data_IF_253552201209
#
_entry.id   IF_253552201209
#
_cell.length_a   1.000
_cell.length_b   1.000
_cell.length_c   1.000
_cell.angle_alpha   90.00
_cell.angle_beta   90.00
_cell.angle_gamma   90.00
#
_symmetry.space_group_name_H-M   'P 1'
#
loop_
_entity.id
_entity.type
_entity.pdbx_description
1 polymer ?
#
# COMPACT_ATOMS: atom_id res chain seq x y z
N UNK A 1 5.43 -49.56 -0.34
CA UNK A 1 4.04 -49.00 -0.48
C UNK A 1 3.11 -49.59 -0.91
N UNK A 2 1.92 -49.44 -0.48
CA UNK A 2 0.55 -50.15 -0.85
C UNK A 2 0.29 -49.97 -2.15
N UNK A 3 -0.13 -51.38 -2.59
CA UNK A 3 -0.19 -51.89 -4.11
C UNK A 3 -1.63 -51.37 -4.38
N UNK A 4 -1.86 -50.81 -5.17
CA UNK A 4 -3.11 -50.26 -6.17
C UNK A 4 -3.93 -51.44 -6.72
N UNK A 5 -4.78 -52.27 -5.80
CA UNK A 5 -5.77 -53.35 -6.68
C UNK A 5 -7.22 -53.11 -6.84
N UNK A 6 -7.37 -54.04 -8.02
CA UNK A 6 -8.51 -53.09 -8.51
C UNK A 6 -9.76 -53.78 -7.58
N UNK A 7 -9.70 -53.80 -6.36
CA UNK A 7 -11.22 -53.76 -5.36
C UNK A 7 -10.49 -52.77 -4.35
N UNK A 8 -9.17 -51.92 -4.90
CA UNK A 8 -9.01 -51.12 -3.86
C UNK A 8 -9.69 -49.43 -4.94
N UNK A 9 -9.51 -49.50 -5.88
CA UNK A 9 -10.12 -48.46 -6.87
C UNK A 9 -11.67 -48.08 -7.06
N UNK A 10 -11.99 -46.76 -6.00
CA UNK A 10 -13.28 -46.72 -6.10
C UNK A 10 -13.88 -45.34 -7.42
N UNK A 11 -14.55 -45.70 -8.28
CA UNK A 11 -14.41 -45.12 -8.91
C UNK A 11 -15.60 -43.73 -8.86
N UNK A 12 -15.18 -42.52 -8.51
CA UNK A 12 -16.23 -41.54 -8.45
C UNK A 12 -16.43 -40.96 -9.45
N UNK A 13 -17.89 -41.29 -9.99
CA UNK A 13 -18.62 -40.60 -11.06
C UNK A 13 -18.98 -38.99 -10.65
N UNK A 14 -18.68 -37.98 -11.28
CA UNK A 14 -19.32 -36.81 -11.16
C UNK A 14 -20.32 -36.66 -12.62
N UNK A 15 -21.58 -36.08 -12.22
CA UNK A 15 -22.40 -35.62 -12.67
C UNK A 15 -21.86 -34.05 -13.21
N UNK A 16 -22.05 -33.70 -14.40
CA UNK A 16 -21.53 -32.18 -14.66
C UNK A 16 -22.60 -31.45 -15.41
N UNK A 17 -22.97 -30.14 -15.19
CA UNK A 17 -23.98 -29.48 -16.40
C UNK A 17 -22.76 -28.57 -17.42
N UNK A 18 -23.27 -28.65 -18.57
CA UNK A 18 -22.28 -28.07 -19.52
C UNK A 18 -23.03 -26.97 -20.11
N UNK A 19 -22.43 -25.34 -19.75
CA UNK A 19 -23.45 -24.80 -20.74
C UNK A 19 -22.52 -24.41 -21.21
N UNK A 20 -23.16 -23.51 -22.68
CA UNK A 20 -22.58 -23.39 -24.43
C UNK A 20 -23.18 -21.92 -24.23
N UNK A 21 -22.21 -21.25 -25.08
CA UNK A 21 -22.82 -19.62 -25.31
C UNK A 21 -23.11 -20.15 -26.52
N UNK A 22 -24.53 -19.48 -27.15
CA UNK A 22 -24.96 -19.06 -28.31
C UNK A 22 -25.29 -18.39 -28.98
N UNK A 23 -25.07 -17.95 -30.35
CA UNK A 23 -25.98 -17.06 -31.23
C UNK A 23 -26.48 -17.19 -32.44
N UNK A 24 -27.78 -16.72 -32.02
CA UNK A 24 -28.80 -16.87 -33.30
C UNK A 24 -28.94 -18.53 -33.45
N UNK A 25 -28.58 -19.28 -32.17
CA UNK A 25 -29.25 -20.70 -32.09
C UNK A 25 -27.88 -21.48 -32.63
N UNK A 26 -26.67 -20.57 -32.96
CA UNK A 26 -25.83 -21.60 -33.31
C UNK A 26 -24.29 -21.66 -32.10
N UNK A 27 -23.78 -22.16 -31.76
CA UNK A 27 -22.62 -22.22 -30.65
C UNK A 27 -21.81 -21.33 -31.45
N UNK A 28 -20.87 -20.69 -30.17
CA UNK A 28 -19.80 -19.60 -30.69
C UNK A 28 -18.47 -20.50 -30.68
N UNK A 29 -18.03 -20.02 -32.06
CA UNK A 29 -16.85 -20.78 -32.04
C UNK A 29 -15.52 -20.03 -31.46
N UNK A 30 -14.17 -20.67 -31.49
CA UNK A 30 -13.28 -19.84 -31.00
C UNK A 30 -13.02 -18.34 -32.09
N UNK A 31 -13.26 -19.06 -33.08
CA UNK A 31 -13.37 -17.73 -34.34
C UNK A 31 -14.38 -16.28 -33.95
N UNK A 32 -15.23 -16.64 -33.61
CA UNK A 32 -16.35 -15.88 -33.12
C UNK A 32 -15.87 -15.36 -31.51
N UNK A 33 -15.12 -15.91 -30.92
CA UNK A 33 -14.90 -15.23 -29.86
C UNK A 33 -13.69 -14.38 -29.65
N UNK A 34 -12.99 -14.34 -30.36
CA UNK A 34 -11.81 -13.85 -31.07
C UNK A 34 -12.38 -12.42 -31.64
N UNK A 35 -13.28 -12.33 -32.63
CA UNK A 35 -13.55 -11.20 -32.64
C UNK A 35 -14.77 -10.34 -31.65
N UNK A 36 -14.91 -10.72 -30.83
CA UNK A 36 -15.71 -9.78 -29.67
C UNK A 36 -14.53 -8.55 -29.36
N UNK A 37 -15.33 -7.67 -28.79
CA UNK A 37 -14.34 -6.48 -28.77
C UNK A 37 -14.10 -6.54 -27.26
N UNK A 38 -12.85 -6.60 -26.87
CA UNK A 38 -12.32 -6.60 -26.06
C UNK A 38 -12.70 -5.41 -24.91
N UNK A 39 -13.04 -4.99 -23.90
CA UNK A 39 -13.61 -4.10 -23.30
C UNK A 39 -13.44 -4.81 -21.26
N UNK A 40 -13.14 -3.15 -20.75
CA UNK A 40 -12.78 -3.73 -18.97
C UNK A 40 -14.26 -4.35 -18.43
N UNK A 41 -14.41 -5.09 -18.03
CA UNK A 41 -15.93 -6.21 -17.37
C UNK A 41 -15.89 -4.51 -15.92
N UNK A 42 -14.99 -4.75 -15.05
CA UNK A 42 -14.79 -4.18 -14.14
C UNK A 42 -14.37 -2.77 -14.45
N UNK A 43 -15.26 -1.51 -13.74
CA UNK A 43 -14.75 -0.20 -13.88
C UNK A 43 -13.77 0.25 -12.80
N UNK A 44 -12.86 0.98 -13.16
CA UNK A 44 -12.26 1.91 -11.82
C UNK A 44 -12.60 2.14 -10.69
N UNK A 45 -13.92 2.72 -10.61
CA UNK A 45 -14.96 2.45 -9.37
C UNK A 45 -15.26 1.41 -8.50
N UNK A 46 -14.89 0.41 -9.69
CA UNK A 46 -15.06 -1.33 -8.91
C UNK A 46 -16.67 -1.74 -9.38
N UNK A 47 -17.34 -1.02 -10.21
CA UNK A 47 -18.69 -1.46 -10.33
C UNK A 47 -18.53 -2.28 -11.89
N UNK A 48 -19.83 -3.03 -12.11
CA UNK A 48 -19.35 -3.65 -13.27
C UNK A 48 -20.43 -2.91 -14.69
N UNK A 49 -19.31 -2.91 -15.60
CA UNK A 49 -19.80 -2.10 -16.57
C UNK A 49 -20.86 -2.68 -17.09
N UNK A 50 -21.45 -4.15 -17.14
CA UNK A 50 -22.60 -4.16 -17.95
C UNK A 50 -22.64 -6.22 -17.04
N UNK A 51 -23.17 -6.79 -17.46
CA UNK A 51 -23.99 -8.12 -17.22
C UNK A 51 -22.77 -9.55 -17.95
N UNK A 52 -22.17 -9.82 -16.44
CA UNK A 52 -21.47 -10.88 -16.86
C UNK A 52 -22.12 -12.37 -16.87
N UNK A 53 -21.80 -12.94 -18.49
CA UNK A 53 -22.59 -14.05 -18.57
C UNK A 53 -21.71 -15.88 -18.32
N UNK A 54 -20.31 -15.57 -18.11
CA UNK A 54 -19.46 -16.88 -17.84
C UNK A 54 -18.14 -16.48 -18.20
N UNK A 55 -17.08 -17.37 -17.96
CA UNK A 55 -15.74 -17.48 -18.64
C UNK A 55 -15.64 -18.26 -19.50
N UNK A 56 -14.83 -18.17 -20.38
CA UNK A 56 -13.97 -19.22 -21.68
C UNK A 56 -12.63 -19.69 -20.93
N UNK A 57 -12.46 -20.77 -21.05
CA UNK A 57 -11.17 -21.14 -20.90
C UNK A 57 -10.44 -21.49 -22.44
N UNK A 58 -10.17 -20.60 -22.54
CA UNK A 58 -9.24 -20.16 -24.26
C UNK A 58 -8.81 -18.72 -24.52
N UNK A 59 -7.36 -18.60 -24.30
CA UNK A 59 -6.59 -17.42 -24.63
C UNK A 59 -6.20 -17.19 -25.81
N UNK A 60 -7.08 -16.59 -26.53
CA UNK A 60 -6.87 -15.84 -27.67
C UNK A 60 -5.38 -15.36 -28.06
N UNK A 61 -5.03 -14.40 -27.16
CA UNK A 61 -3.95 -14.20 -27.55
C UNK A 61 -2.04 -14.34 -26.57
N UNK A 62 -2.75 -15.47 -26.25
CA UNK A 62 -1.56 -16.22 -25.79
C UNK A 62 -0.72 -15.95 -24.44
N UNK A 63 -1.82 -15.70 -23.46
CA UNK A 63 -1.64 -15.39 -22.76
C UNK A 63 -1.15 -16.25 -21.26
N UNK A 64 -1.05 -17.24 -21.98
CA UNK A 64 -1.16 -18.47 -20.93
C UNK A 64 0.16 -18.67 -19.61
N UNK A 65 1.17 -17.50 -20.19
CA UNK A 65 2.86 -17.39 -19.25
C UNK A 65 2.48 -16.47 -19.04
N UNK A 66 1.45 -15.89 -18.63
CA UNK A 66 0.98 -14.19 -17.87
C UNK A 66 0.57 -14.93 -16.63
N UNK A 67 0.22 -12.67 -15.65
CA UNK A 67 -0.49 -13.59 -14.25
C UNK A 67 -1.87 -13.87 -14.64
N UNK A 68 -2.15 -15.02 -13.61
CA UNK A 68 -3.66 -15.54 -13.68
C UNK A 68 -4.32 -14.56 -13.61
N UNK A 69 -5.51 -15.03 -15.01
CA UNK A 69 -6.83 -13.97 -14.98
C UNK A 69 -7.67 -15.01 -16.07
N UNK A 70 -9.31 -14.75 -15.91
CA UNK A 70 -10.07 -15.16 -16.56
C UNK A 70 -10.61 -14.08 -17.91
N UNK A 71 -10.82 -15.07 -19.02
CA UNK A 71 -11.68 -14.36 -20.13
C UNK A 71 -12.87 -14.71 -20.07
N UNK A 72 -13.60 -13.23 -19.52
CA UNK A 72 -14.98 -13.25 -19.60
C UNK A 72 -15.48 -12.85 -20.92
N UNK A 73 -16.88 -13.51 -20.99
CA UNK A 73 -18.28 -12.90 -21.88
C UNK A 73 -19.34 -12.04 -21.07
N UNK A 74 -19.32 -10.91 -21.48
CA UNK A 74 -20.19 -10.26 -20.61
C UNK A 74 -21.22 -9.21 -21.91
N UNK A 75 -22.28 -8.42 -21.54
CA UNK A 75 -22.29 -7.61 -22.21
C UNK A 75 -23.29 -6.45 -21.60
N UNK A 76 -22.85 -5.30 -22.62
CA UNK A 76 -23.35 -4.08 -22.42
C UNK A 76 -24.15 -3.59 -23.31
N UNK A 77 -25.62 -3.10 -23.24
CA UNK A 77 -26.59 -2.35 -24.19
C UNK A 77 -26.80 -3.21 -25.53
N UNK A 78 -26.98 -4.32 -25.21
CA UNK A 78 -26.91 -5.24 -26.23
C UNK A 78 -26.35 -6.08 -26.91
N UNK A 79 -24.79 -5.74 -26.86
CA UNK A 79 -23.51 -6.09 -27.38
C UNK A 79 -22.83 -6.89 -26.39
N UNK A 80 -22.29 -7.92 -27.08
CA UNK A 80 -21.66 -9.13 -26.72
C UNK A 80 -20.15 -8.53 -26.45
N UNK A 81 -19.31 -8.73 -25.48
CA UNK A 81 -18.09 -8.22 -25.51
C UNK A 81 -17.14 -9.21 -24.21
N UNK A 82 -15.66 -9.22 -24.70
CA UNK A 82 -15.18 -10.01 -23.63
C UNK A 82 -14.06 -9.25 -22.84
N UNK A 83 -14.00 -9.99 -21.67
CA UNK A 83 -13.00 -8.88 -20.57
C UNK A 83 -11.78 -9.95 -20.63
N UNK A 84 -10.88 -9.52 -20.14
CA UNK A 84 -9.24 -10.25 -19.25
C UNK A 84 -9.51 -9.84 -17.82
N UNK A 85 -9.85 -10.28 -16.80
CA UNK A 85 -10.12 -10.29 -15.15
C UNK A 85 -8.74 -10.79 -14.85
N UNK A 86 -7.92 -10.40 -14.34
CA UNK A 86 -6.81 -9.89 -13.18
C UNK A 86 -7.26 -11.03 -12.12
N UNK A 87 -5.99 -11.78 -11.27
CA UNK A 87 -5.91 -12.42 -10.16
C UNK A 87 -4.55 -12.36 -9.55
N UNK A 88 -4.21 -11.41 -8.28
CA UNK A 88 -5.46 -10.29 -7.89
C UNK A 88 -5.07 -8.76 -8.56
N UNK A 89 -6.04 -8.18 -9.09
CA UNK A 89 -6.44 -7.27 -9.41
C UNK A 89 -5.81 -6.46 -8.15
N UNK A 90 -4.83 -6.07 -8.27
CA UNK A 90 -3.64 -5.29 -7.69
C UNK A 90 -4.39 -4.28 -6.72
N UNK A 91 -5.44 -4.46 -5.85
CA UNK A 91 -6.36 -3.47 -4.69
C UNK A 91 -5.06 -3.17 -3.73
N UNK A 92 -4.48 -4.04 -3.73
CA UNK A 92 -3.03 -4.02 -2.69
C UNK A 92 -1.98 -3.10 -2.77
N UNK A 93 -1.94 -2.17 -3.85
CA UNK A 93 -1.10 -1.21 -4.19
C UNK A 93 -1.47 0.13 -3.27
N UNK A 94 -0.53 0.51 -3.18
CA UNK A 94 -0.82 1.87 -1.82
C UNK A 94 -2.15 2.83 -2.35
N UNK A 95 -2.87 3.44 -1.60
CA UNK A 95 -3.72 4.31 -1.65
C UNK A 95 -3.04 5.37 -2.03
N UNK A 96 -2.65 6.27 -2.86
CA UNK A 96 -2.02 7.81 -2.90
C UNK A 96 -3.40 8.61 -3.02
N UNK A 97 -3.63 9.49 -2.43
CA UNK A 97 -4.37 10.83 -2.02
C UNK A 97 -4.12 12.31 -1.95
N UNK A 98 -4.05 13.57 -2.70
CA UNK A 98 -4.02 14.37 -3.06
C UNK A 98 -3.86 14.85 -1.57
N UNK A 99 -4.69 14.70 -0.36
CA UNK A 99 -5.26 15.41 0.74
C UNK A 99 -4.29 14.30 1.72
N UNK A 100 -4.24 13.37 1.50
CA UNK A 100 -3.47 12.12 2.55
C UNK A 100 -1.51 13.31 2.59
N UNK A 101 -1.64 13.43 1.22
CA UNK A 101 -0.33 14.12 0.82
C UNK A 101 -0.61 15.39 1.57
N UNK A 102 -0.99 16.34 1.69
CA UNK A 102 -0.83 17.36 2.43
C UNK A 102 -1.21 17.75 3.73
N UNK A 103 -2.11 16.33 4.16
CA UNK A 103 -1.89 16.31 5.72
C UNK A 103 -0.76 15.43 6.48
N UNK A 104 0.10 14.90 5.86
CA UNK A 104 1.15 14.38 6.22
C UNK A 104 2.46 15.46 6.16
N UNK A 105 2.41 16.19 5.32
CA UNK A 105 3.21 17.42 5.10
C UNK A 105 3.11 18.03 6.23
N UNK A 106 1.56 18.60 6.66
CA UNK A 106 1.11 19.72 7.44
C UNK A 106 1.88 18.89 9.14
N UNK A 107 1.24 17.85 8.67
CA UNK A 107 1.60 16.78 10.40
C UNK A 107 2.79 17.11 10.73
N UNK A 108 3.71 16.35 9.64
CA UNK A 108 5.32 16.67 10.05
C UNK A 108 5.90 18.28 10.42
N UNK A 109 5.29 19.36 9.32
CA UNK A 109 5.61 20.14 10.05
C UNK A 109 4.80 20.98 11.72
N UNK A 110 3.91 20.40 12.16
CA UNK A 110 3.43 20.78 13.57
C UNK A 110 4.29 19.50 14.18
N UNK A 111 4.73 18.31 14.06
CA UNK A 111 5.19 17.87 15.06
C UNK A 111 6.74 18.24 14.81
N UNK A 112 7.70 19.36 14.05
CA UNK A 112 8.71 19.54 14.20
C UNK A 112 8.29 20.96 15.16
N UNK A 113 7.46 21.27 14.80
CA UNK A 113 7.10 22.61 15.74
C UNK A 113 6.82 21.89 16.92
N UNK A 114 7.09 21.29 17.24
CA UNK A 114 6.30 20.45 18.77
C UNK A 114 5.28 20.32 19.15
N UNK A 115 4.12 21.06 18.19
CA UNK A 115 2.78 20.59 18.02
C UNK A 115 1.65 19.64 17.70
N UNK A 116 2.75 18.33 17.08
CA UNK A 116 2.06 17.66 16.98
C UNK A 116 1.08 17.53 17.47
N UNK A 117 -0.23 17.08 16.58
CA UNK A 117 -1.69 16.48 17.39
C UNK A 117 -2.01 15.03 17.15
N UNK A 118 -2.02 14.61 15.73
CA UNK A 118 -1.83 13.31 15.31
C UNK A 118 -1.00 12.38 16.02
N UNK A 119 -1.24 11.26 16.01
CA UNK A 119 -0.57 9.74 16.12
C UNK A 119 0.40 10.11 17.67
N UNK A 120 -0.01 10.88 18.62
CA UNK A 120 0.16 10.53 20.19
C UNK A 120 1.18 11.65 19.51
N UNK A 121 1.43 12.65 18.81
CA UNK A 121 2.18 13.59 18.87
C UNK A 121 4.01 13.14 18.05
N UNK A 122 3.78 11.90 17.79
CA UNK A 122 4.60 10.96 17.20
C UNK A 122 4.38 10.90 15.32
N UNK A 123 5.11 10.27 15.08
CA UNK A 123 5.05 10.15 13.19
C UNK A 123 4.83 8.90 13.02
N UNK A 124 4.08 8.85 12.12
CA UNK A 124 3.49 7.36 11.69
C UNK A 124 4.60 6.33 11.62
N UNK A 125 4.64 4.98 11.21
CA UNK A 125 5.46 3.90 11.08
C UNK A 125 5.92 4.13 9.45
N UNK A 126 7.22 4.62 9.36
CA UNK A 126 8.29 4.75 8.28
C UNK A 126 8.08 3.06 7.86
N UNK A 127 7.96 2.45 6.59
CA UNK A 127 8.25 1.57 6.22
C UNK A 127 8.93 1.27 5.12
N UNK A 128 10.21 1.02 4.60
CA UNK A 128 11.11 0.72 3.67
C UNK A 128 10.49 -0.44 2.57
N UNK A 129 9.85 0.01 2.04
CA UNK A 129 9.31 -0.91 0.71
C UNK A 129 10.30 -0.92 -0.43
N UNK A 130 11.03 -1.65 -0.88
CA UNK A 130 12.06 -1.01 -1.43
C UNK A 130 12.87 -0.12 -2.08
N UNK A 131 12.86 0.80 -2.87
CA UNK A 131 13.28 2.26 -2.89
C UNK A 131 12.39 3.12 -2.60
N UNK A 132 11.31 2.87 -2.00
CA UNK A 132 10.24 3.79 -1.39
C UNK A 132 10.42 3.86 0.19
N UNK A 133 9.74 4.80 0.91
CA UNK A 133 9.20 5.23 1.99
C UNK A 133 7.42 5.11 2.25
N UNK A 134 7.28 3.98 2.66
CA UNK A 134 5.97 4.26 2.88
C UNK A 134 5.61 4.59 4.11
N UNK A 135 4.24 5.52 4.40
CA UNK A 135 3.82 5.74 5.41
C UNK A 135 2.94 4.75 6.08
N UNK A 136 2.81 4.01 7.05
CA UNK A 136 1.30 2.72 7.43
C UNK A 136 0.75 3.58 7.90
N UNK A 137 -0.55 4.20 8.39
CA UNK A 137 -1.62 4.23 9.21
C UNK A 137 -2.83 3.79 9.17
N UNK A 138 -3.41 3.71 10.32
CA UNK A 138 -4.92 3.12 9.93
C UNK A 138 -5.87 4.50 10.23
N UNK A 139 -7.22 4.16 8.93
CA UNK A 139 -8.24 5.18 9.18
C UNK A 139 -9.56 3.96 9.30
N UNK A 140 -10.05 4.44 10.54
CA UNK A 140 -11.05 3.68 11.14
C UNK A 140 -10.72 1.89 10.57
N UNK A 141 -9.73 1.43 10.93
CA UNK A 141 -9.37 -0.01 11.09
C UNK A 141 -8.72 0.01 9.18
N UNK A 142 -8.79 0.46 8.85
CA UNK A 142 -8.28 0.13 6.87
C UNK A 142 -6.88 0.69 7.25
N UNK A 143 -5.78 -0.07 6.49
CA UNK A 143 -4.89 -0.03 6.38
C UNK A 143 -4.32 0.95 4.76
N UNK A 144 -3.92 1.83 5.64
CA UNK A 144 -2.97 3.01 4.62
C UNK A 144 -2.17 3.50 4.52
N UNK A 145 -1.61 3.61 3.09
CA UNK A 145 -0.08 3.50 3.31
C UNK A 145 0.24 3.92 1.86
N UNK A 146 1.31 5.99 2.12
CA UNK A 146 1.40 6.96 1.84
C UNK A 146 2.79 6.50 1.36
N UNK A 147 3.22 6.36 0.00
CA UNK A 147 4.40 6.44 -0.75
C UNK A 147 5.24 7.27 -0.83
N UNK A 148 5.78 7.77 -0.28
CA UNK A 148 6.76 8.98 -0.43
C UNK A 148 8.30 9.14 -1.77
N UNK A 149 7.47 9.44 -2.99
CA UNK A 149 8.17 8.71 -4.06
C UNK A 149 8.87 9.95 -5.02
N UNK A 150 7.69 11.23 -4.46
CA UNK A 150 8.16 12.44 -5.07
C UNK A 150 9.01 13.28 -4.51
N UNK A 151 9.87 14.30 -5.44
CA UNK A 151 10.93 14.92 -4.78
C UNK A 151 10.43 16.19 -3.60
N UNK A 152 9.53 16.02 -3.75
CA UNK A 152 8.91 16.92 -2.70
C UNK A 152 8.24 16.18 -1.40
N UNK A 153 8.06 14.89 -1.40
CA UNK A 153 8.13 13.76 -0.22
C UNK A 153 9.78 13.61 0.32
N UNK A 154 10.73 13.53 -0.24
CA UNK A 154 11.81 13.84 -0.08
C UNK A 154 12.14 15.01 1.20
N UNK A 155 11.59 16.01 0.77
CA UNK A 155 11.79 17.24 1.72
C UNK A 155 10.68 16.77 3.65
N UNK A 156 9.85 16.18 3.27
CA UNK A 156 9.05 15.66 4.49
C UNK A 156 10.26 14.71 4.77
N UNK A 157 10.45 14.12 4.19
CA UNK A 157 11.89 12.17 4.99
C UNK A 157 12.75 13.26 5.05
N UNK A 158 13.34 14.05 4.87
CA UNK A 158 14.55 15.08 5.33
C UNK A 158 14.12 15.55 6.79
N UNK A 159 13.11 16.25 6.41
CA UNK A 159 12.61 17.29 8.38
C UNK A 159 12.32 15.86 9.15
N UNK A 160 11.77 15.15 8.43
CA UNK A 160 11.92 13.49 9.31
C UNK A 160 13.04 12.96 9.93
N UNK A 161 13.98 13.01 9.14
CA UNK A 161 15.46 12.43 9.77
C UNK A 161 15.96 13.38 10.80
N UNK A 162 15.81 14.52 10.44
CA UNK A 162 16.52 15.47 10.96
C UNK A 162 15.79 15.83 12.17
N UNK A 163 15.06 15.72 12.38
CA UNK A 163 14.01 15.66 14.21
C UNK A 163 13.79 14.52 14.41
N UNK A 164 14.27 13.44 13.75
CA UNK A 164 14.81 11.64 14.75
C UNK A 164 16.15 11.80 15.30
N UNK A 165 16.94 12.78 14.01
CA UNK A 165 18.34 12.89 14.59
C UNK A 165 18.70 13.98 15.93
N UNK A 166 18.09 15.09 15.64
CA UNK A 166 17.65 15.71 16.98
C UNK A 166 17.17 14.93 18.23
N UNK A 167 16.09 14.49 17.94
CA UNK A 167 15.45 13.84 19.40
C UNK A 167 16.34 12.87 19.91
N UNK A 168 17.31 11.95 19.11
CA UNK A 168 17.53 10.88 19.83
C UNK A 168 19.13 11.57 20.46
N UNK A 169 19.92 12.62 19.30
CA UNK A 169 20.51 13.49 20.15
C UNK A 169 20.25 14.22 21.75
N UNK A 170 19.12 14.82 21.93
CA UNK A 170 18.07 15.25 23.27
C UNK A 170 18.22 14.19 24.38
N UNK A 171 17.56 13.11 23.69
CA UNK A 171 17.18 11.93 24.44
C UNK A 171 18.73 11.32 25.38
N UNK A 172 20.04 11.24 24.58
CA UNK A 172 21.11 10.79 24.57
C UNK A 172 21.61 11.67 26.03
N UNK A 173 21.64 13.06 25.85
CA UNK A 173 22.66 13.73 26.55
C UNK A 173 21.38 13.87 27.73
N UNK A 174 20.21 13.83 27.87
CA UNK A 174 19.32 14.07 29.43
C UNK A 174 19.97 12.46 29.92
N UNK A 175 20.54 11.26 28.94
CA UNK A 175 20.76 10.37 29.72
C UNK A 175 21.47 10.10 30.45
N UNK A 176 21.82 9.83 32.16
CA UNK A 176 22.84 10.41 32.84
C UNK A 176 24.28 9.58 32.30
N UNK A 177 25.18 10.16 32.80
CA UNK A 177 26.62 9.61 32.40
C UNK A 177 26.75 8.20 32.91
N UNK A 178 26.33 7.32 32.51
CA UNK A 178 27.12 6.30 33.03
C UNK A 178 28.20 5.64 32.06
N UNK A 179 29.10 6.50 33.46
CA UNK A 179 30.67 6.14 33.31
C UNK A 179 30.51 4.94 31.91
N UNK A 180 30.63 5.05 30.87
CA UNK A 180 30.78 4.25 29.62
C UNK A 180 32.13 3.43 29.44
N UNK A 181 33.28 3.95 30.60
CA UNK A 181 34.62 3.12 30.40
C UNK A 181 34.51 2.27 31.66
N UNK A 182 34.53 0.88 31.74
CA UNK A 182 35.60 0.55 32.96
C UNK A 182 36.65 0.78 33.07
N UNK A 183 36.83 1.31 34.15
CA UNK A 183 38.10 2.20 34.57
C UNK A 183 39.08 1.21 34.37
N UNK A 184 40.01 1.48 33.15
CA UNK A 184 41.19 0.38 33.21
C UNK A 184 41.97 0.65 34.83
N UNK A 185 42.81 0.06 35.34
CA UNK A 185 43.63 0.05 36.44
C UNK A 185 44.49 0.70 36.39
N UNK A 186 44.96 2.58 37.18
CA UNK A 186 45.42 3.35 36.31
C UNK A 186 45.41 4.73 36.33
N UNK A 187 44.08 4.43 35.52
CA UNK A 187 43.46 6.20 35.22
C UNK A 187 43.33 7.23 36.75
N UNK A 188 43.87 8.36 36.36
CA UNK A 188 43.59 9.31 37.68
C UNK A 188 42.30 9.83 37.63
N UNK A 189 41.72 10.33 39.06
CA UNK A 189 40.61 11.11 39.04
C UNK A 189 40.53 12.27 37.67
N UNK A 190 41.89 12.86 38.03
CA UNK A 190 41.67 14.05 36.75
C UNK A 190 41.40 13.55 35.36
N UNK A 191 42.27 12.52 35.16
CA UNK A 191 41.70 11.81 33.75
C UNK A 191 40.46 11.46 33.39
N UNK A 192 39.68 11.09 34.26
CA UNK A 192 38.21 10.82 34.37
C UNK A 192 37.49 11.88 34.14
N UNK A 193 37.69 13.14 35.17
CA UNK A 193 36.97 14.37 34.85
C UNK A 193 36.95 14.57 33.16
N UNK A 194 38.16 14.57 32.70
CA UNK A 194 38.84 15.35 31.36
C UNK A 194 37.80 14.33 30.58
N UNK A 195 37.47 13.27 30.39
CA UNK A 195 36.77 12.15 29.91
C UNK A 195 35.60 12.67 29.85
N UNK A 196 35.21 12.70 30.71
CA UNK A 196 33.43 13.18 31.39
C UNK A 196 33.01 14.47 30.84
N UNK A 197 33.88 15.60 31.24
CA UNK A 197 34.04 16.90 30.29
C UNK A 197 33.56 17.04 28.83
N UNK A 198 34.89 15.85 28.16
CA UNK A 198 35.24 15.85 26.33
C UNK A 198 33.42 15.24 26.12
N UNK A 199 33.51 14.30 26.35
CA UNK A 199 31.76 13.19 26.53
C UNK A 199 30.38 14.17 26.44
N UNK A 200 30.76 15.32 27.53
CA UNK A 200 29.43 16.14 28.01
C UNK A 200 29.41 17.31 26.54
N UNK A 201 31.10 17.76 26.28
CA UNK A 201 30.69 18.40 25.00
C UNK A 201 30.41 17.90 23.59
N UNK A 202 31.01 16.88 23.48
CA UNK A 202 30.58 16.35 22.36
C UNK A 202 29.44 16.01 21.92
N UNK A 203 28.16 15.60 22.89
CA UNK A 203 27.12 15.43 23.50
C UNK A 203 26.19 16.58 22.98
N UNK A 204 26.45 17.80 23.67
CA UNK A 204 25.86 19.35 23.66
C UNK A 204 26.24 19.51 22.51
N UNK A 205 27.83 19.53 21.49
CA UNK A 205 27.73 19.71 20.21
C UNK A 205 26.49 19.06 18.80
N UNK A 206 26.54 17.62 19.51
CA UNK A 206 25.58 16.99 18.48
C UNK A 206 24.28 17.68 18.45
N UNK A 207 24.21 17.72 19.62
CA UNK A 207 22.61 18.19 20.09
C UNK A 207 22.25 19.30 19.54
N UNK A 208 23.08 20.20 19.37
CA UNK A 208 23.45 21.75 18.68
C UNK A 208 23.44 21.52 17.15
N UNK A 209 24.30 20.77 16.58
CA UNK A 209 24.04 20.32 15.05
C UNK A 209 22.68 19.65 14.56
N UNK A 210 22.38 18.87 14.97
CA UNK A 210 20.91 18.27 15.28
C UNK A 210 19.91 19.13 15.20
N UNK A 211 20.35 19.97 15.91
CA UNK A 211 19.11 21.39 16.55
C UNK A 211 19.02 21.81 14.95
N UNK A 212 20.16 22.88 14.39
CA UNK A 212 20.61 23.40 13.53
C UNK A 212 20.18 22.60 12.36
N UNK A 213 20.11 21.77 12.29
CA UNK A 213 19.94 20.58 10.46
C UNK A 213 18.09 20.50 10.81
N UNK A 214 17.66 20.51 11.97
CA UNK A 214 16.21 20.40 12.12
C UNK A 214 15.75 21.82 11.65
N UNK A 215 16.03 23.28 12.23
CA UNK A 215 15.98 24.52 11.74
C UNK A 215 15.86 24.75 9.95
N UNK A 216 17.14 24.67 9.60
CA UNK A 216 17.45 24.51 8.09
C UNK A 216 16.04 23.52 7.95
N UNK A 217 15.91 23.16 8.00
CA UNK A 217 14.58 22.07 7.31
C UNK A 217 13.65 22.44 7.37
N UNK A 218 13.32 22.67 8.71
CA UNK A 218 11.90 23.22 8.92
C UNK A 218 11.60 24.75 7.73
N UNK A 219 12.65 25.58 8.12
CA UNK A 219 12.41 26.82 7.27
C UNK A 219 12.66 26.42 5.63
N UNK A 220 12.82 24.83 5.16
CA UNK A 220 12.84 24.81 4.04
C UNK A 220 11.44 23.94 3.84
N UNK A 221 10.40 23.93 4.74
CA UNK A 221 9.37 23.26 4.50
C UNK A 221 8.14 24.43 4.62
N UNK A 222 8.32 25.30 4.97
CA UNK A 222 7.38 26.62 5.00
C UNK A 222 6.67 26.98 6.48
N UNK A 223 5.68 27.61 6.48
CA UNK A 223 4.87 28.20 7.28
C UNK A 223 4.32 26.73 8.06
N UNK A 224 4.05 26.83 9.43
CA UNK A 224 3.44 25.23 10.25
C UNK A 224 2.03 25.80 9.88
N UNK A 225 0.94 25.21 9.50
CA UNK A 225 -0.43 25.66 9.23
C UNK A 225 -0.79 25.45 10.67
N UNK A 226 -1.99 26.08 10.71
CA UNK A 226 -2.86 26.04 12.29
C UNK A 226 -3.22 24.93 12.06
N UNK A 227 -3.77 24.61 13.64
CA UNK A 227 -4.58 23.37 14.31
C UNK A 227 -5.70 23.36 13.02
N UNK A 228 -6.94 24.14 12.78
CA UNK A 228 -8.03 24.07 12.19
C UNK A 228 -7.60 23.51 10.38
N UNK A 229 -6.12 23.76 9.90
CA UNK A 229 -6.08 23.74 9.13
C UNK A 229 -5.58 22.10 8.76
N UNK A 230 -4.82 21.69 9.43
CA UNK A 230 -4.31 20.08 9.74
C UNK A 230 -5.48 19.64 10.32
N UNK A 231 -6.58 19.62 10.58
CA UNK A 231 -7.92 18.96 10.76
C UNK A 231 -8.42 19.35 9.92
N UNK A 232 -8.49 20.46 8.84
CA UNK A 232 -9.65 20.27 7.46
C UNK A 232 -8.90 19.08 6.58
N UNK A 233 -7.64 18.84 6.67
CA UNK A 233 -7.02 18.00 5.83
C UNK A 233 -7.13 17.00 6.01
N UNK A 234 -6.77 16.53 7.43
CA UNK A 234 -7.29 15.50 7.82
C UNK A 234 -8.26 15.02 7.21
N UNK A 235 -9.50 15.77 7.86
CA UNK A 235 -11.42 15.21 7.61
C UNK A 235 -11.20 14.83 5.87
N UNK A 236 -10.54 15.81 4.91
CA UNK A 236 -10.60 15.33 3.76
C UNK A 236 -9.79 14.30 3.38
N UNK A 237 -8.58 13.65 3.95
CA UNK A 237 -7.81 12.68 3.74
C UNK A 237 -9.08 11.34 4.13
N UNK A 238 -9.16 11.75 5.45
CA UNK A 238 -10.24 10.51 6.27
C UNK A 238 -11.44 10.16 5.20
N UNK A 239 -11.85 11.47 4.47
CA UNK A 239 -12.92 10.84 3.14
C UNK A 239 -12.59 10.22 2.07
N UNK A 240 -11.51 10.65 1.66
CA UNK A 240 -10.93 9.87 0.04
C UNK A 240 -10.56 8.65 0.55
N UNK A 241 -9.81 8.59 1.94
CA UNK A 241 -9.75 6.84 2.60
C UNK A 241 -11.07 6.19 2.61
N UNK A 242 -11.99 6.73 3.17
CA UNK A 242 -13.42 5.85 2.78
C UNK A 242 -13.77 5.35 1.96
N UNK A 243 -13.51 6.37 0.80
CA UNK A 243 -14.36 6.70 -0.59
C UNK A 243 -13.28 5.15 -1.63
N UNK A 244 -11.72 5.15 -1.06
CA UNK A 244 -11.01 4.54 -1.99
C UNK A 244 -11.26 2.86 -1.07
N UNK A 245 -11.24 2.64 0.26
CA UNK A 245 -12.00 1.68 1.36
C UNK A 245 -13.37 0.81 0.48
N UNK A 246 -14.31 1.76 0.21
CA UNK A 246 -15.71 1.27 -0.59
C UNK A 246 -15.31 0.62 -1.64
N UNK A 247 -14.11 1.74 -2.99
CA UNK A 247 -13.88 1.15 -3.93
C UNK A 247 -13.08 -0.23 -4.15
N UNK A 248 -12.69 -0.66 -3.14
CA UNK A 248 -11.78 -1.95 -2.67
C UNK A 248 -12.65 -2.86 -2.72
N UNK A 249 -13.71 -2.90 -1.78
CA UNK A 249 -14.75 -3.29 -1.69
C UNK A 249 -15.42 -3.56 -2.51
N UNK A 250 -16.07 -2.37 -3.58
CA UNK A 250 -17.05 -3.28 -4.68
C UNK A 250 -15.96 -3.93 -5.57
N UNK A 251 -14.64 -3.71 -5.94
CA UNK A 251 -13.92 -4.63 -6.76
C UNK A 251 -13.75 -5.92 -6.36
N UNK A 252 -13.65 -6.00 -4.85
CA UNK A 252 -13.40 -7.11 -4.03
C UNK A 252 -14.75 -7.87 -4.31
N UNK A 253 -15.86 -7.35 -4.31
CA UNK A 253 -17.20 -8.18 -4.43
C UNK A 253 -17.48 -8.05 -6.05
N UNK A 254 -16.73 -7.69 -7.08
CA UNK A 254 -17.00 -7.86 -8.63
C UNK A 254 -16.30 -9.31 -8.84
N UNK A 255 -15.21 -9.22 -8.07
CA UNK A 255 -14.33 -10.34 -8.41
C UNK A 255 -14.41 -11.56 -8.14
N UNK A 256 -15.37 -11.27 -6.69
CA UNK A 256 -16.17 -12.54 -6.36
C UNK A 256 -17.17 -13.15 -7.01
N UNK A 257 -17.91 -12.15 -7.67
CA UNK A 257 -19.25 -12.33 -8.58
C UNK A 257 -18.06 -13.11 -9.61
N UNK A 258 -17.49 -12.71 -10.54
CA UNK A 258 -16.37 -12.95 -11.40
C UNK A 258 -15.76 -14.77 -10.95
N UNK A 259 -15.58 -14.73 -10.04
CA UNK A 259 -14.93 -16.12 -9.48
C UNK A 259 -15.90 -17.21 -10.05
N UNK A 260 -17.53 -16.73 -9.17
CA UNK A 260 -18.44 -17.58 -9.16
C UNK A 260 -19.30 -18.03 -11.00
N UNK A 261 -19.05 -17.37 -11.54
CA UNK A 261 -19.30 -17.30 -13.31
C UNK A 261 -19.20 -18.72 -13.61
N UNK A 262 -19.47 -19.43 -14.42
CA UNK A 262 -20.06 -20.74 -15.02
C UNK A 262 -19.12 -20.61 -15.86
N UNK A 263 -18.19 -21.89 -15.89
CA UNK A 263 -17.37 -22.18 -17.40
C UNK A 263 -18.05 -21.61 -18.62
N UNK A 264 -18.27 -21.15 -20.01
CA UNK A 264 -18.49 -21.22 -20.87
C UNK A 264 -17.86 -22.06 -22.43
N UNK A 265 -18.62 -23.29 -22.60
CA UNK A 265 -18.38 -24.02 -23.50
C UNK A 265 -18.40 -23.90 -25.14
N UNK A 266 -17.17 -23.04 -25.90
CA UNK A 266 -17.11 -22.82 -27.09
C UNK A 266 -16.89 -24.06 -28.18
N UNK A 267 -17.28 -23.96 -29.67
CA UNK A 267 -16.75 -24.95 -30.29
C UNK A 267 -15.78 -24.76 -31.03
N UNK A 268 -14.69 -25.86 -31.27
CA UNK A 268 -13.37 -25.79 -31.69
C UNK A 268 -13.56 -25.61 -33.50
#
# INVERSE_FOLDING_TARGET
MPQLTTQNAVITTATIEVKTLTLGGKQVTQSVFRQLREEPLINHDGTLNGTPWGFVNYHPDKCADGEPHRHVVWQRDGELLRATVSQPYDCRGAYWSAAGQEFLEAHAREVVAGRGRYFGGKLPELVREDDAVVVRHRVDGFPFSVILDAPEDIRVRDAWRAYLSWRTAVEEEEKPVHNPYPVSPGVSEEQRAQVVQKWTADRAERTRKARERLDEVVEALGPVPSPEEVDALYQEHLDEAKDEAARRQRVADALTAVKALPQLFIAV
#
